data_IF_745629147283
#
_entry.id   IF_745629147283
#
_cell.length_a   1.000
_cell.length_b   1.000
_cell.length_c   1.000
_cell.angle_alpha   90.00
_cell.angle_beta   90.00
_cell.angle_gamma   90.00
#
_symmetry.space_group_name_H-M   'P 1'
#
loop_
_entity.id
_entity.type
_entity.pdbx_description
1 polymer ?
#
# COMPACT_ATOMS: atom_id res chain seq x y z
N UNK A 1 -50.97 0.15 5.41
CA UNK A 1 -50.11 -0.48 4.46
C UNK A 1 -49.29 -0.05 3.11
N UNK A 2 -48.27 0.52 4.36
CA UNK A 2 -47.34 1.71 3.99
C UNK A 2 -45.92 1.48 4.74
N UNK A 3 -45.89 0.43 5.49
CA UNK A 3 -44.51 -0.02 6.66
C UNK A 3 -43.92 -0.89 5.57
N UNK A 4 -44.35 -1.93 5.28
CA UNK A 4 -43.08 -2.70 4.56
C UNK A 4 -42.49 -2.68 3.34
N UNK A 5 -42.97 -1.81 2.58
CA UNK A 5 -42.08 -1.36 1.30
C UNK A 5 -40.19 -1.00 1.77
N UNK A 6 -40.31 -0.38 3.12
CA UNK A 6 -38.75 0.14 3.72
C UNK A 6 -38.01 -0.97 4.09
N UNK A 7 -38.23 -2.45 4.37
CA UNK A 7 -37.33 -3.60 4.60
C UNK A 7 -36.60 -4.38 3.82
N UNK A 8 -37.00 -3.96 2.28
CA UNK A 8 -36.20 -4.96 1.07
C UNK A 8 -35.34 -4.13 0.33
N UNK A 9 -34.94 -2.93 0.75
CA UNK A 9 -33.66 -2.04 -0.20
C UNK A 9 -32.38 -2.57 0.74
N UNK A 10 -32.59 -3.07 1.79
CA UNK A 10 -31.35 -3.49 2.76
C UNK A 10 -30.46 -4.77 2.34
N UNK A 11 -30.73 -5.50 0.96
CA UNK A 11 -30.35 -6.82 0.50
C UNK A 11 -29.46 -7.35 -0.29
N UNK A 12 -28.49 -5.76 -0.84
CA UNK A 12 -28.60 -6.06 -2.43
C UNK A 12 -27.22 -5.13 -2.56
N UNK A 13 -26.07 -5.08 -1.95
CA UNK A 13 -25.43 -4.55 -2.04
C UNK A 13 -24.08 -5.76 -1.23
N UNK A 14 -24.59 -6.94 -1.38
CA UNK A 14 -23.43 -7.77 -1.42
C UNK A 14 -22.10 -7.52 -2.77
N UNK A 15 -21.05 -7.49 -1.96
CA UNK A 15 -19.69 -7.79 -3.22
C UNK A 15 -19.92 -8.97 -3.79
N UNK A 16 -20.60 -9.38 -4.87
CA UNK A 16 -19.85 -10.65 -5.47
C UNK A 16 -18.78 -11.01 -5.42
N UNK A 17 -17.87 -12.02 -4.72
CA UNK A 17 -16.62 -11.91 -4.82
C UNK A 17 -16.46 -13.01 -6.16
N UNK A 18 -15.66 -11.94 -6.86
CA UNK A 18 -16.43 -12.37 -8.26
C UNK A 18 -14.49 -12.69 -8.15
N UNK A 19 -14.63 -14.21 -9.31
CA UNK A 19 -13.51 -15.19 -8.88
C UNK A 19 -12.73 -14.59 -10.00
N UNK A 20 -11.49 -13.64 -10.11
CA UNK A 20 -10.29 -13.57 -10.96
C UNK A 20 -9.64 -14.30 -11.41
N UNK A 21 -9.82 -14.49 -12.65
CA UNK A 21 -8.91 -15.70 -13.53
C UNK A 21 -7.70 -14.88 -14.19
N UNK A 22 -6.47 -15.53 -13.30
CA UNK A 22 -4.91 -15.24 -13.78
C UNK A 22 -5.14 -15.87 -14.94
N UNK A 23 -4.86 -15.47 -16.42
CA UNK A 23 -4.78 -15.56 -17.66
C UNK A 23 -3.22 -15.61 -17.78
N UNK A 24 -2.37 -16.40 -18.76
CA UNK A 24 -0.97 -16.45 -18.95
C UNK A 24 -0.99 -16.34 -20.62
N UNK A 25 -0.35 -15.74 -20.91
CA UNK A 25 0.28 -15.90 -22.72
C UNK A 25 2.07 -16.18 -22.65
N UNK A 26 2.69 -16.29 -23.44
CA UNK A 26 3.71 -16.53 -23.13
C UNK A 26 4.88 -15.46 -23.11
N UNK A 27 4.52 -14.17 -22.97
CA UNK A 27 5.23 -12.95 -22.84
C UNK A 27 4.34 -12.41 -21.47
N UNK A 28 3.19 -12.53 -20.82
CA UNK A 28 2.81 -11.67 -19.90
C UNK A 28 1.36 -12.47 -19.10
N UNK A 29 1.27 -12.27 -18.00
CA UNK A 29 0.43 -12.56 -16.89
C UNK A 29 -0.82 -11.35 -16.70
N UNK A 30 -2.16 -11.53 -16.64
CA UNK A 30 -3.06 -10.36 -16.38
C UNK A 30 -3.88 -10.94 -15.75
N UNK A 31 -4.74 -10.23 -15.36
CA UNK A 31 -5.94 -10.56 -14.34
C UNK A 31 -7.26 -9.61 -14.51
N UNK A 32 -8.21 -11.11 -15.13
CA UNK A 32 -9.36 -10.33 -15.02
C UNK A 32 -10.42 -11.00 -14.75
N UNK A 33 -12.00 -10.79 -14.72
CA UNK A 33 -13.06 -11.53 -14.31
C UNK A 33 -13.93 -12.41 -15.26
N UNK A 34 -13.42 -11.70 -16.73
CA UNK A 34 -14.04 -12.74 -17.59
C UNK A 34 -12.87 -13.68 -17.99
N UNK A 35 -13.33 -14.95 -18.72
CA UNK A 35 -13.01 -16.34 -19.24
C UNK A 35 -11.75 -15.97 -19.85
N UNK A 36 -10.43 -16.10 -19.86
CA UNK A 36 -9.13 -15.92 -20.63
C UNK A 36 -9.40 -16.39 -22.40
N UNK A 37 -8.94 -15.46 -22.87
CA UNK A 37 -8.99 -15.58 -24.47
C UNK A 37 -8.45 -17.22 -25.00
N UNK A 38 -9.07 -17.44 -25.71
CA UNK A 38 -8.45 -18.81 -26.78
C UNK A 38 -6.89 -18.90 -26.71
N UNK A 39 -6.27 -19.64 -26.65
CA UNK A 39 -4.81 -20.31 -26.77
C UNK A 39 -3.74 -19.62 -25.44
N UNK A 40 -4.43 -18.71 -24.56
CA UNK A 40 -3.91 -18.42 -22.94
C UNK A 40 -4.22 -20.05 -22.34
N UNK A 41 -3.29 -20.16 -21.21
CA UNK A 41 -3.11 -21.13 -19.63
C UNK A 41 -4.15 -20.34 -18.47
N UNK A 42 -5.64 -20.77 -18.29
CA UNK A 42 -6.41 -20.20 -17.34
C UNK A 42 -6.05 -20.65 -16.03
N UNK A 43 -5.49 -20.26 -14.66
CA UNK A 43 -5.63 -20.42 -13.31
C UNK A 43 -6.64 -19.94 -12.25
N UNK A 44 -7.85 -21.09 -11.64
CA UNK A 44 -8.39 -20.02 -11.32
C UNK A 44 -8.08 -19.84 -9.40
N UNK A 45 -8.50 -19.01 -8.82
CA UNK A 45 -7.79 -17.74 -7.62
C UNK A 45 -9.19 -17.94 -7.04
N UNK A 46 -9.06 -18.99 -6.12
CA UNK A 46 -10.53 -19.14 -5.28
C UNK A 46 -10.26 -17.76 -4.36
N UNK A 47 -11.32 -16.88 -3.98
CA UNK A 47 -11.24 -15.71 -3.08
C UNK A 47 -10.53 -15.93 -1.68
N UNK A 48 -9.61 -15.05 -0.76
CA UNK A 48 -9.06 -15.03 0.13
C UNK A 48 -10.36 -15.57 1.19
N UNK A 49 -10.36 -16.80 2.00
CA UNK A 49 -11.31 -16.78 3.12
C UNK A 49 -10.74 -16.33 4.53
N UNK A 50 -12.03 -15.45 5.18
CA UNK A 50 -11.49 -14.86 6.44
C UNK A 50 -10.76 -15.81 7.26
N UNK A 51 -9.58 -15.28 7.82
CA UNK A 51 -8.94 -15.90 8.79
C UNK A 51 -9.92 -16.30 10.09
N UNK A 52 -10.20 -17.71 10.27
CA UNK A 52 -10.78 -18.16 11.65
C UNK A 52 -9.97 -19.10 11.71
N UNK A 53 -9.53 -18.74 13.22
CA UNK A 53 -8.09 -19.96 14.06
C UNK A 53 -9.56 -21.38 14.29
N UNK A 54 -9.45 -22.63 14.10
CA UNK A 54 -9.45 -23.76 14.29
C UNK A 54 -8.73 -24.87 14.51
N UNK A 55 -8.44 -25.86 15.43
CA UNK A 55 -7.46 -26.97 16.00
C UNK A 55 -7.89 -27.66 14.80
N UNK A 56 -6.73 -28.78 15.04
CA UNK A 56 -5.67 -30.21 14.49
C UNK A 56 -6.95 -30.86 14.33
N UNK A 57 -7.42 -31.42 13.54
CA UNK A 57 -7.99 -33.41 13.07
C UNK A 57 -8.53 -33.52 11.62
N UNK A 58 -7.86 -34.14 11.15
CA UNK A 58 -8.55 -34.79 9.95
C UNK A 58 -7.31 -35.34 8.91
N UNK A 59 -7.26 -36.78 8.95
CA UNK A 59 -6.50 -37.56 7.82
C UNK A 59 -6.96 -37.45 6.88
N UNK A 60 -6.04 -37.29 5.83
CA UNK A 60 -6.01 -37.36 3.78
C UNK A 60 -4.90 -37.60 3.58
N UNK A 61 -4.57 -38.62 3.03
CA UNK A 61 -3.07 -39.26 2.24
C UNK A 61 -2.73 -38.51 1.32
N UNK A 62 -2.53 -36.89 1.43
CA UNK A 62 -1.90 -36.45 0.39
C UNK A 62 -0.57 -36.90 0.24
N UNK A 63 -0.29 -37.35 -1.12
CA UNK A 63 1.37 -37.21 -1.83
C UNK A 63 2.10 -35.50 -1.48
N UNK A 64 2.61 -35.46 -0.79
CA UNK A 64 3.64 -34.33 -0.77
C UNK A 64 4.62 -34.69 -1.66
N UNK A 65 4.32 -33.94 -2.58
CA UNK A 65 5.28 -33.66 -3.44
C UNK A 65 5.88 -32.28 -2.90
N UNK A 66 7.40 -32.20 -2.79
CA UNK A 66 7.77 -30.82 -2.16
C UNK A 66 6.98 -29.19 -2.50
N UNK A 67 6.03 -28.57 -2.10
CA UNK A 67 6.20 -27.63 -2.64
C UNK A 67 6.72 -26.34 -2.39
N UNK A 68 7.81 -26.25 -3.07
CA UNK A 68 8.98 -25.35 -2.45
C UNK A 68 8.17 -23.69 -2.81
N UNK A 69 8.65 -23.32 -1.35
CA UNK A 69 7.75 -21.93 -1.11
C UNK A 69 8.03 -21.15 -2.34
N UNK A 70 7.17 -20.94 -3.05
CA UNK A 70 7.27 -19.49 -3.85
C UNK A 70 7.88 -18.18 -3.29
N UNK A 71 8.54 -18.09 -2.76
CA UNK A 71 9.23 -17.22 -2.02
C UNK A 71 8.80 -15.66 -3.24
N UNK A 72 8.51 -14.78 -2.21
CA UNK A 72 7.25 -13.20 -3.16
C UNK A 72 8.87 -12.53 -4.25
N UNK A 73 8.41 -13.00 -5.35
CA UNK A 73 9.76 -12.56 -6.29
C UNK A 73 9.84 -10.77 -5.56
N UNK A 74 11.40 -10.70 -5.50
CA UNK A 74 11.41 -9.58 -4.92
C UNK A 74 10.97 -8.31 -6.36
N UNK A 75 10.88 -7.23 -5.85
CA UNK A 75 10.17 -5.94 -6.93
C UNK A 75 11.55 -5.95 -8.11
N UNK A 76 10.93 -5.62 -9.30
CA UNK A 76 12.09 -5.82 -9.87
C UNK A 76 13.28 -4.47 -9.46
N UNK A 77 14.39 -4.86 -9.73
CA UNK A 77 15.32 -3.96 -9.03
C UNK A 77 15.28 -2.58 -9.90
N UNK A 78 14.87 -1.15 -9.52
CA UNK A 78 15.20 -0.06 -9.80
C UNK A 78 16.53 -0.28 -9.52
N UNK A 79 17.57 -0.39 -10.72
CA UNK A 79 18.58 0.02 -10.82
C UNK A 79 19.27 1.16 -10.07
N UNK A 80 18.66 1.93 -9.51
CA UNK A 80 19.36 2.82 -8.98
C UNK A 80 20.02 2.99 -7.68
N UNK A 81 21.33 3.34 -7.61
CA UNK A 81 22.13 2.96 -6.56
C UNK A 81 21.51 3.21 -5.61
N UNK A 82 21.80 2.40 -3.87
CA UNK A 82 20.90 2.48 -2.63
C UNK A 82 21.90 4.60 -2.56
N UNK A 83 23.05 4.30 -2.80
CA UNK A 83 23.44 6.08 -1.98
C UNK A 83 22.72 7.21 -3.20
N UNK A 84 22.20 6.62 -4.05
CA UNK A 84 21.58 8.01 -5.05
C UNK A 84 20.49 7.97 -4.40
N UNK A 85 19.56 7.07 -4.17
CA UNK A 85 18.40 6.85 -3.53
C UNK A 85 18.08 7.56 -1.91
N UNK A 86 18.95 7.45 -1.28
CA UNK A 86 19.35 8.47 0.49
C UNK A 86 20.03 9.27 0.05
N UNK A 87 20.73 10.16 -0.95
CA UNK A 87 20.27 11.10 -1.53
C UNK A 87 19.19 12.11 -1.78
N UNK A 88 19.30 11.51 -2.59
CA UNK A 88 17.18 12.01 -3.03
C UNK A 88 16.01 11.86 -1.55
N UNK A 89 16.18 11.09 -0.90
CA UNK A 89 15.24 10.65 0.31
C UNK A 89 16.20 12.10 1.85
N UNK A 90 16.96 12.54 1.88
CA UNK A 90 17.82 13.37 2.22
C UNK A 90 17.56 14.84 1.68
N UNK A 91 17.13 14.87 0.29
CA UNK A 91 16.84 15.99 -0.04
C UNK A 91 15.13 16.46 0.17
N UNK A 92 14.48 15.54 0.55
CA UNK A 92 12.84 15.45 0.87
C UNK A 92 12.98 15.87 1.90
N UNK A 93 13.41 15.09 2.91
CA UNK A 93 13.40 15.39 4.46
C UNK A 93 13.93 16.68 4.35
N UNK A 94 14.78 17.66 4.19
CA UNK A 94 15.69 18.88 3.95
C UNK A 94 14.39 19.58 3.14
N UNK A 95 13.33 19.40 2.41
CA UNK A 95 12.29 19.98 2.27
C UNK A 95 11.27 19.89 3.22
N UNK A 96 10.70 19.24 3.77
CA UNK A 96 10.11 19.00 4.53
C UNK A 96 10.19 19.40 5.97
N UNK A 97 11.70 19.41 6.23
CA UNK A 97 11.99 19.84 7.45
C UNK A 97 11.99 21.30 7.44
N UNK A 98 12.54 22.02 6.17
CA UNK A 98 12.01 23.24 5.95
C UNK A 98 10.99 23.86 5.81
N UNK A 99 10.02 23.16 4.83
CA UNK A 99 8.74 23.81 5.04
C UNK A 99 7.69 23.87 6.31
N UNK A 100 7.80 22.66 6.88
CA UNK A 100 6.91 22.06 8.03
C UNK A 100 7.72 22.35 9.27
N UNK A 101 8.92 23.10 9.33
CA UNK A 101 9.75 23.13 10.50
C UNK A 101 9.93 22.44 11.61
N UNK A 102 10.23 20.94 10.87
CA UNK A 102 10.81 20.07 11.60
C UNK A 102 11.83 20.29 12.49
N UNK A 103 11.78 19.38 13.09
CA UNK A 103 13.11 19.53 14.24
C UNK A 103 14.17 18.99 13.60
N UNK A 104 15.68 20.13 14.17
CA UNK A 104 16.90 19.36 13.15
C UNK A 104 17.27 18.37 12.87
N UNK A 105 16.99 17.36 14.20
CA UNK A 105 16.92 16.09 14.30
C UNK A 105 16.08 14.89 13.86
N UNK A 106 15.15 15.40 12.67
CA UNK A 106 14.55 15.09 12.65
C UNK A 106 14.68 13.75 11.29
N UNK A 107 14.41 12.35 11.72
CA UNK A 107 14.98 11.42 10.52
C UNK A 107 13.74 10.63 10.14
N UNK A 108 14.22 10.15 8.56
CA UNK A 108 13.03 9.03 8.28
C UNK A 108 13.75 7.75 8.58
N UNK A 109 12.60 7.40 8.81
CA UNK A 109 12.60 5.74 9.37
C UNK A 109 12.99 5.09 8.25
N UNK A 110 12.37 5.07 6.94
CA UNK A 110 12.67 4.24 5.70
C UNK A 110 11.98 5.13 4.69
N UNK A 111 12.36 4.53 3.17
CA UNK A 111 12.16 5.53 2.04
C UNK A 111 11.82 4.74 0.71
N UNK A 112 11.12 4.94 0.05
CA UNK A 112 10.79 3.79 -1.22
C UNK A 112 10.40 4.82 -2.11
N UNK A 113 11.23 5.19 -3.42
CA UNK A 113 11.35 5.22 -4.69
C UNK A 113 10.13 4.22 -5.62
N UNK A 114 8.55 5.10 -6.22
CA UNK A 114 8.48 4.66 -8.05
C UNK A 114 8.20 6.04 -8.78
N UNK A 115 9.11 5.69 -9.84
CA UNK A 115 9.42 6.19 -10.69
C UNK A 115 9.88 7.62 -10.45
N UNK A 116 9.33 8.75 -10.25
CA UNK A 116 9.50 10.41 -9.81
C UNK A 116 9.47 10.36 -8.08
N UNK A 117 8.03 9.81 -7.59
CA UNK A 117 7.93 10.06 -6.32
C UNK A 117 9.04 9.69 -5.50
N UNK A 118 9.82 9.76 -4.48
CA UNK A 118 10.45 9.42 -3.02
C UNK A 118 9.31 9.47 -1.78
N UNK A 119 9.04 8.81 -1.73
CA UNK A 119 8.35 8.71 -0.15
C UNK A 119 9.46 8.06 0.76
N UNK A 120 9.68 9.26 1.91
CA UNK A 120 10.05 9.01 3.30
C UNK A 120 9.00 8.53 4.52
N UNK A 121 9.30 7.79 5.89
CA UNK A 121 8.21 7.88 6.57
C UNK A 121 8.82 8.39 7.92
N UNK A 122 8.07 9.20 8.04
CA UNK A 122 8.77 10.52 9.04
C UNK A 122 7.87 10.39 10.45
N UNK A 123 8.50 10.10 12.08
CA UNK A 123 7.96 10.06 12.95
C UNK A 123 7.69 11.66 13.27
N UNK A 124 6.17 11.93 13.50
CA UNK A 124 5.87 13.13 13.84
C UNK A 124 5.17 13.15 15.32
N UNK A 125 5.26 14.13 16.31
CA UNK A 125 5.06 14.14 17.69
C UNK A 125 3.32 15.06 17.18
N UNK A 126 2.32 14.53 17.28
CA UNK A 126 0.78 15.05 17.43
C UNK A 126 1.05 15.40 19.06
N UNK A 127 0.18 16.35 19.50
CA UNK A 127 -0.48 16.71 20.89
C UNK A 127 -2.31 17.32 20.54
N UNK A 128 -2.22 17.07 21.80
CA UNK A 128 -4.15 17.19 21.50
C UNK A 128 -4.79 17.06 22.90
N UNK A 129 -6.27 17.01 23.05
CA UNK A 129 -6.96 16.85 23.92
C UNK A 129 -7.53 15.12 24.00
N UNK A 130 -7.48 14.58 24.68
CA UNK A 130 -8.36 13.41 24.74
C UNK A 130 -10.30 14.02 24.64
N UNK A 131 -10.85 12.63 24.51
CA UNK A 131 -12.58 12.78 24.81
C UNK A 131 -12.53 13.03 26.57
N UNK A 132 -11.69 13.43 27.50
CA UNK A 132 -11.79 13.97 28.77
C UNK A 132 -11.14 15.26 29.02
N UNK A 133 -10.56 15.66 27.79
CA UNK A 133 -10.50 16.91 27.62
C UNK A 133 -8.58 16.86 28.63
N UNK A 134 -8.25 15.67 28.56
CA UNK A 134 -6.88 15.73 29.36
C UNK A 134 -5.81 15.91 27.74
N UNK A 135 -4.52 16.90 28.26
CA UNK A 135 -4.17 16.86 27.11
C UNK A 135 -2.54 15.65 26.87
N UNK A 136 -2.87 15.15 25.22
CA UNK A 136 -1.52 14.01 25.10
C UNK A 136 -0.78 14.33 24.78
N UNK A 137 0.24 13.46 24.15
CA UNK A 137 1.38 13.72 23.36
C UNK A 137 1.52 12.24 22.88
N UNK A 138 1.71 12.15 21.60
CA UNK A 138 1.66 10.35 20.93
C UNK A 138 2.69 10.94 19.55
N UNK A 139 3.35 10.05 19.22
CA UNK A 139 4.58 10.11 17.59
C UNK A 139 3.64 8.98 17.14
N UNK A 140 3.61 9.55 15.98
CA UNK A 140 2.70 8.51 14.90
C UNK A 140 3.67 8.27 13.41
N UNK A 141 4.08 7.95 12.76
CA UNK A 141 4.73 7.86 11.36
C UNK A 141 3.48 8.04 10.10
N UNK A 142 4.24 9.08 9.71
CA UNK A 142 3.53 9.91 8.53
C UNK A 142 4.53 9.84 7.27
N UNK A 143 3.52 9.52 6.66
CA UNK A 143 4.63 9.15 4.98
C UNK A 143 4.52 10.63 4.31
N UNK A 144 5.58 11.28 4.00
CA UNK A 144 6.20 12.34 2.94
C UNK A 144 6.45 12.31 1.60
N UNK A 145 6.33 12.45 0.66
CA UNK A 145 6.07 12.04 -0.65
C UNK A 145 6.77 13.71 -1.66
N UNK A 146 7.88 13.22 -2.31
CA UNK A 146 8.42 14.24 -3.02
C UNK A 146 8.73 13.81 -4.48
N UNK A 147 9.03 14.85 -5.33
CA UNK A 147 9.00 14.61 -6.93
C UNK A 147 10.21 15.00 -7.28
N UNK A 148 10.90 14.19 -7.70
CA UNK A 148 12.49 13.93 -8.15
C UNK A 148 12.53 14.05 -9.67
N UNK A 149 12.84 14.65 -10.39
CA UNK A 149 13.40 14.94 -11.79
C UNK A 149 14.48 14.94 -11.84
N UNK A 150 14.96 14.36 -12.65
CA UNK A 150 17.04 13.75 -12.72
C UNK A 150 17.65 14.52 -11.42
N UNK A 151 17.06 13.50 -10.11
CA UNK A 151 18.12 13.51 -9.29
C UNK A 151 18.05 15.41 -8.53
N UNK A 152 16.98 16.22 -8.98
CA UNK A 152 16.74 17.75 -8.60
C UNK A 152 14.93 17.64 -7.90
N UNK A 153 14.74 18.46 -6.75
CA UNK A 153 13.22 18.11 -6.02
C UNK A 153 13.00 19.61 -7.24
N UNK A 154 11.53 18.54 -7.52
CA UNK A 154 10.51 19.70 -8.30
C UNK A 154 9.57 19.99 -6.45
N UNK A 155 9.91 21.79 -6.42
CA UNK A 155 9.26 21.77 -5.25
C UNK A 155 7.49 22.18 -5.43
N UNK A 156 7.33 22.37 -6.66
CA UNK A 156 5.60 22.61 -7.54
C UNK A 156 5.06 21.40 -7.14
N UNK A 157 5.26 20.02 -7.54
CA UNK A 157 4.89 18.72 -7.26
C UNK A 157 4.96 18.53 -5.83
N UNK A 158 6.14 18.49 -5.03
CA UNK A 158 6.22 18.31 -3.95
C UNK A 158 5.75 18.99 -2.75
N UNK A 159 5.27 20.05 -3.11
CA UNK A 159 3.92 20.98 -2.48
C UNK A 159 2.24 19.97 -2.80
N UNK A 160 2.52 19.73 -4.03
CA UNK A 160 1.25 19.17 -4.35
C UNK A 160 1.13 18.12 -3.60
N UNK A 161 2.07 17.49 -3.49
CA UNK A 161 2.33 15.48 -2.74
C UNK A 161 1.67 16.18 -1.05
N UNK A 162 2.37 17.11 -0.66
CA UNK A 162 2.60 17.49 0.75
C UNK A 162 1.19 18.19 0.94
N UNK A 163 0.34 19.00 0.44
CA UNK A 163 -1.04 19.07 0.37
C UNK A 163 -1.55 17.80 0.37
N UNK A 164 -1.51 16.72 -0.83
CA UNK A 164 -2.53 15.70 -0.33
C UNK A 164 -2.40 14.50 0.38
N UNK A 165 -1.10 14.54 1.07
CA UNK A 165 -0.58 14.39 2.46
C UNK A 165 -1.18 14.64 3.99
N UNK A 166 -1.88 15.97 3.92
CA UNK A 166 -2.57 16.47 4.90
C UNK A 166 -0.89 17.26 5.75
N UNK A 167 0.01 17.62 5.43
CA UNK A 167 1.06 18.43 5.55
C UNK A 167 0.75 19.56 5.53
N UNK A 168 0.41 20.50 4.83
CA UNK A 168 -0.44 21.65 4.31
C UNK A 168 -1.42 21.71 4.12
N UNK A 169 -1.60 22.66 4.63
CA UNK A 169 -3.45 23.27 4.42
C UNK A 169 -3.34 24.53 3.32
#
# INVERSE_FOLDING_TARGET
>A
MKQLLYLLALLAISPAASAINRCSDAHQVWYQDMACPMGTSSSFIPPAAPITEAPLSGSGKVISLPQEASQPLPPPPSHIPAPVLEREADLCLSWYRKEMQLPAEARYLDFTKDRRVLTITLPVSISGFNHLGLPFQSTVNKQASCEIHNGQLDDSWTRIHAKRGGWIQ
#
